data_IF_354034505870
#
_entry.id   IF_354034505870
#
_cell.length_a   1.000
_cell.length_b   1.000
_cell.length_c   1.000
_cell.angle_alpha   90.00
_cell.angle_beta   90.00
_cell.angle_gamma   90.00
#
_symmetry.space_group_name_H-M   'P 1'
#
loop_
_entity.id
_entity.type
_entity.pdbx_description
1 polymer ?
#
# COMPACT_ATOMS: atom_id res chain seq x y z
N UNK A 1 2.68 4.02 -18.94
CA UNK A 1 2.49 5.47 -19.18
C UNK A 1 1.53 5.22 -20.53
N UNK A 2 1.28 4.30 -21.51
CA UNK A 2 0.74 4.96 -22.37
C UNK A 2 -1.12 5.00 -22.47
N UNK A 3 -1.55 4.70 -21.25
CA UNK A 3 -3.34 5.14 -20.94
C UNK A 3 -3.58 6.46 -19.90
N UNK A 4 -2.63 6.89 -20.09
CA UNK A 4 -3.00 8.75 -19.24
C UNK A 4 -1.95 9.92 -20.10
N UNK A 5 -2.82 10.85 -20.44
CA UNK A 5 -2.35 12.02 -21.54
C UNK A 5 -2.73 12.76 -20.51
N UNK A 6 -2.10 14.02 -21.06
CA UNK A 6 -2.25 15.39 -20.38
C UNK A 6 -2.85 16.14 -21.85
N UNK A 7 -4.06 16.95 -21.26
CA UNK A 7 -4.76 17.50 -22.73
C UNK A 7 -4.57 18.97 -22.94
N UNK A 8 -4.39 19.41 -23.82
CA UNK A 8 -4.31 21.19 -24.29
C UNK A 8 -4.80 21.96 -23.16
N UNK A 9 -5.47 21.41 -22.41
CA UNK A 9 -6.70 22.63 -21.20
C UNK A 9 -6.19 22.23 -20.15
N UNK A 10 -5.14 21.02 -19.90
CA UNK A 10 -4.60 20.71 -18.54
C UNK A 10 -5.64 19.34 -17.57
N UNK A 11 -6.62 19.46 -18.90
CA UNK A 11 -7.02 17.81 -18.16
C UNK A 11 -6.60 16.40 -18.31
N UNK A 12 -6.97 15.28 -17.59
CA UNK A 12 -5.95 14.12 -17.87
C UNK A 12 -6.91 13.24 -18.79
N UNK A 13 -6.61 12.50 -19.53
CA UNK A 13 -7.45 11.60 -20.84
C UNK A 13 -6.97 10.00 -20.27
N UNK A 14 -8.20 9.19 -19.84
CA UNK A 14 -7.69 8.42 -20.01
C UNK A 14 -8.51 7.15 -20.90
N UNK A 15 -7.77 6.46 -21.38
CA UNK A 15 -8.32 5.54 -22.84
C UNK A 15 -7.99 4.22 -22.99
N UNK A 16 -7.89 3.51 -22.05
CA UNK A 16 -8.20 2.12 -21.44
C UNK A 16 -8.57 1.96 -20.15
N UNK A 17 -9.50 1.21 -20.43
CA UNK A 17 -10.45 0.42 -19.37
C UNK A 17 -10.32 -1.20 -18.97
N UNK A 18 -9.15 -1.93 -20.15
CA UNK A 18 -9.33 -3.21 -19.88
C UNK A 18 -9.17 -4.00 -18.53
N UNK A 19 -8.78 -2.92 -17.70
CA UNK A 19 -7.49 -3.73 -16.29
C UNK A 19 -8.49 -3.35 -15.48
N UNK A 20 -9.26 -2.95 -15.67
CA UNK A 20 -10.45 -2.61 -14.40
C UNK A 20 -10.37 -3.62 -13.49
N UNK A 21 -10.27 -3.76 -12.13
CA UNK A 21 -11.60 -4.52 -11.03
C UNK A 21 -12.32 -3.64 -10.22
N UNK A 22 -13.23 -4.78 -10.06
CA UNK A 22 -13.93 -4.26 -9.00
C UNK A 22 -13.49 -4.56 -7.96
N UNK A 23 -13.66 -3.19 -6.56
CA UNK A 23 -13.42 -3.78 -5.31
C UNK A 23 -14.43 -3.96 -4.57
N UNK A 24 -14.69 -4.79 -3.70
CA UNK A 24 -16.13 -5.02 -2.94
C UNK A 24 -16.03 -4.25 -2.06
N UNK A 25 -17.48 -3.92 -1.40
CA UNK A 25 -17.69 -2.69 -0.52
C UNK A 25 -16.85 -2.69 1.17
N UNK A 26 -16.81 -3.70 1.24
CA UNK A 26 -15.93 -4.45 2.52
C UNK A 26 -14.71 -4.14 1.88
N UNK A 27 -13.68 -3.95 1.59
CA UNK A 27 -12.25 -4.12 1.04
C UNK A 27 -12.19 -2.44 0.52
N UNK A 28 -13.00 -1.71 0.34
CA UNK A 28 -13.42 -0.22 -0.14
C UNK A 28 -13.28 0.32 1.43
N UNK A 29 -13.86 -0.38 2.28
CA UNK A 29 -14.20 0.11 3.61
C UNK A 29 -12.84 0.09 4.49
N UNK A 30 -12.52 -1.05 4.50
CA UNK A 30 -11.48 -1.43 5.02
C UNK A 30 -10.11 -0.84 4.46
N UNK A 31 -9.91 -0.65 3.35
CA UNK A 31 -8.77 0.73 2.57
C UNK A 31 -9.17 1.98 3.56
N UNK A 32 -10.00 2.61 3.22
CA UNK A 32 -10.46 3.84 3.72
C UNK A 32 -10.24 3.76 5.36
N UNK A 33 -10.66 2.99 5.89
CA UNK A 33 -9.31 2.80 7.79
C UNK A 33 -8.48 2.93 7.70
N UNK A 34 -7.79 1.66 6.63
CA UNK A 34 -6.24 1.39 6.72
C UNK A 34 -5.87 3.72 6.32
N UNK A 35 -6.01 4.03 5.20
CA UNK A 35 -6.21 5.56 4.96
C UNK A 35 -5.98 6.39 6.19
N UNK A 36 -7.08 6.51 6.92
CA UNK A 36 -7.24 7.09 8.06
C UNK A 36 -6.36 6.95 9.13
N UNK A 37 -6.21 5.57 9.91
CA UNK A 37 -5.47 4.93 10.91
C UNK A 37 -4.12 5.73 10.11
N UNK A 38 -3.55 5.77 8.96
CA UNK A 38 -2.17 6.07 8.80
C UNK A 38 -2.06 7.33 8.85
N UNK A 39 -3.31 8.15 8.48
CA UNK A 39 -3.15 9.59 8.48
C UNK A 39 -3.32 10.66 9.83
N UNK A 40 -3.78 9.59 10.83
CA UNK A 40 -3.83 10.02 12.04
C UNK A 40 -2.50 9.60 13.08
N UNK A 41 -2.00 8.51 12.67
CA UNK A 41 -0.91 8.34 13.49
C UNK A 41 -0.20 9.58 13.94
N UNK A 42 0.47 9.07 15.47
CA UNK A 42 0.81 9.97 16.45
C UNK A 42 2.67 9.85 15.72
N UNK A 43 2.93 8.90 15.25
CA UNK A 43 4.50 8.48 14.72
C UNK A 43 4.26 7.17 13.96
N UNK A 44 5.62 6.67 13.19
CA UNK A 44 5.72 5.68 12.06
C UNK A 44 6.14 5.04 13.34
N UNK A 45 6.56 4.93 14.37
CA UNK A 45 6.94 3.87 15.24
C UNK A 45 6.23 3.41 17.30
N UNK A 46 5.00 4.78 16.81
CA UNK A 46 3.91 4.54 18.25
C UNK A 46 3.35 2.93 18.28
N UNK A 47 3.46 2.36 19.18
CA UNK A 47 3.19 0.24 19.50
C UNK A 47 1.66 0.47 19.28
N UNK A 48 0.54 1.58 19.84
CA UNK A 48 -0.66 0.94 19.28
C UNK A 48 -1.19 1.31 18.12
N UNK A 49 -0.53 2.37 17.17
CA UNK A 49 -0.92 2.74 16.24
C UNK A 49 -0.27 1.51 15.23
N UNK A 50 0.63 1.38 15.19
CA UNK A 50 1.31 -0.09 14.60
C UNK A 50 0.20 -1.29 14.68
N UNK A 51 -0.35 -1.33 15.58
CA UNK A 51 -0.60 -2.44 16.33
C UNK A 51 -2.51 -2.21 15.42
N UNK A 52 -3.10 -1.17 15.17
CA UNK A 52 -4.21 -0.83 14.06
C UNK A 52 -4.08 -1.04 12.98
N UNK A 53 -2.75 -0.17 12.68
CA UNK A 53 -2.65 -0.47 10.97
C UNK A 53 -2.63 -2.17 10.64
N UNK A 54 -1.64 -2.88 11.49
CA UNK A 54 -1.08 -4.23 11.26
C UNK A 54 -2.72 -5.09 11.26
N UNK A 55 -3.31 -4.87 12.05
CA UNK A 55 -4.89 -5.47 12.08
C UNK A 55 -5.85 -4.94 10.74
N UNK A 56 -5.80 -3.61 10.54
CA UNK A 56 -6.24 -3.41 9.35
C UNK A 56 -5.87 -3.88 7.88
N UNK A 57 -4.33 -4.38 7.76
CA UNK A 57 -3.71 -4.56 6.68
C UNK A 57 -4.11 -6.20 6.46
N UNK A 58 -3.79 -6.69 8.32
CA UNK A 58 -4.21 -8.14 7.53
C UNK A 58 -6.20 -7.99 7.41
N UNK A 59 -7.07 -7.75 7.83
CA UNK A 59 -8.65 -7.41 7.70
C UNK A 59 -8.68 -7.09 5.68
N UNK A 60 -7.55 -6.39 5.09
CA UNK A 60 -7.56 -5.84 3.87
C UNK A 60 -6.98 -7.40 3.49
N UNK A 61 -6.49 -8.01 3.90
CA UNK A 61 -6.10 -9.79 3.02
C UNK A 61 -4.52 -9.29 2.57
N UNK A 62 -3.91 -8.85 3.85
CA UNK A 62 -2.23 -8.93 3.41
C UNK A 62 -2.03 -9.91 4.29
N UNK A 63 -1.09 -11.19 3.63
CA UNK A 63 -0.32 -12.23 4.18
C UNK A 63 0.78 -12.28 4.11
N UNK A 64 1.73 -12.98 5.07
CA UNK A 64 2.80 -12.62 4.95
C UNK A 64 3.65 -14.16 5.14
N UNK A 65 4.13 -14.49 4.85
CA UNK A 65 5.69 -15.25 5.24
C UNK A 65 5.59 -16.16 6.48
N UNK A 66 5.47 -17.49 6.96
CA UNK A 66 5.52 -17.65 7.65
C UNK A 66 7.05 -17.24 8.72
N UNK A 67 7.30 -16.63 9.77
CA UNK A 67 8.04 -16.75 10.23
C UNK A 67 8.60 -14.51 9.88
N UNK A 68 8.18 -13.82 9.29
CA UNK A 68 8.00 -12.54 9.26
C UNK A 68 8.14 -12.00 10.65
N UNK A 69 8.46 -10.54 10.57
CA UNK A 69 8.28 -9.61 11.63
C UNK A 69 6.91 -9.47 11.83
N UNK A 70 6.89 -9.12 13.41
CA UNK A 70 5.67 -8.92 13.42
C UNK A 70 5.05 -7.50 13.27
N UNK A 71 5.82 -6.27 13.14
CA UNK A 71 5.37 -5.53 12.49
C UNK A 71 5.14 -5.34 10.70
N UNK A 72 5.67 -6.77 10.06
CA UNK A 72 5.56 -6.73 8.90
C UNK A 72 3.97 -6.38 7.91
N UNK A 73 2.72 -6.42 8.52
CA UNK A 73 1.67 -6.01 8.32
C UNK A 73 1.49 -4.56 8.02
N UNK A 74 1.90 -3.65 9.08
CA UNK A 74 1.87 -2.12 9.47
C UNK A 74 2.86 -1.74 8.29
N UNK A 75 4.38 -2.54 8.04
CA UNK A 75 5.32 -1.66 7.25
C UNK A 75 4.69 -2.18 5.91
N UNK A 76 4.04 -3.11 5.45
CA UNK A 76 3.35 -3.60 4.34
C UNK A 76 2.33 -2.34 3.82
N UNK A 77 1.53 -1.94 4.68
CA UNK A 77 0.10 -0.65 4.59
C UNK A 77 0.92 1.01 4.96
N UNK A 78 2.47 1.06 5.26
CA UNK A 78 2.93 2.31 5.22
C UNK A 78 3.59 2.15 3.83
N UNK A 79 4.47 1.05 4.28
CA UNK A 79 4.66 1.26 1.98
C UNK A 79 4.07 1.46 0.79
N UNK A 80 2.88 0.75 1.23
CA UNK A 80 1.87 0.39 -0.14
C UNK A 80 1.03 2.17 0.08
N UNK A 81 0.46 2.59 0.76
CA UNK A 81 -0.65 3.46 1.30
C UNK A 81 0.04 5.12 1.56
N UNK A 82 1.00 5.26 1.94
CA UNK A 82 1.63 6.05 2.93
C UNK A 82 3.17 6.70 1.82
N UNK A 83 2.76 7.93 0.95
CA UNK A 83 3.87 8.22 0.57
C UNK A 83 4.78 9.31 1.30
N UNK A 84 4.13 9.53 2.96
CA UNK A 84 4.94 10.47 3.58
C UNK A 84 6.26 9.57 4.54
N UNK A 85 5.96 8.52 4.60
CA UNK A 85 6.52 7.28 5.73
C UNK A 85 8.32 7.45 5.27
N UNK A 86 8.88 7.91 6.36
CA UNK A 86 10.56 8.04 5.86
C UNK A 86 10.98 6.49 6.82
N UNK A 87 10.41 5.85 7.37
CA UNK A 87 11.37 5.06 8.15
C UNK A 87 9.70 3.93 8.34
N UNK A 88 10.19 2.49 8.24
CA UNK A 88 9.52 1.50 8.39
C UNK A 88 9.75 0.64 9.39
N UNK A 89 8.82 0.20 10.17
CA UNK A 89 8.98 -0.66 11.26
C UNK A 89 9.80 -1.80 11.34
N UNK A 90 9.96 -2.80 12.48
CA UNK A 90 10.40 -4.29 12.00
C UNK A 90 12.01 -3.99 11.50
N UNK A 91 12.43 -3.09 11.10
CA UNK A 91 13.36 -2.89 10.70
C UNK A 91 13.37 -3.54 8.76
N UNK A 92 12.37 -3.03 8.40
CA UNK A 92 12.36 -2.91 6.85
C UNK A 92 12.80 -1.74 6.44
N UNK A 93 13.29 -1.31 4.71
CA UNK A 93 13.32 -0.39 4.36
C UNK A 93 12.69 -0.06 3.33
N UNK A 94 12.44 1.29 3.38
CA UNK A 94 11.15 2.02 1.85
C UNK A 94 11.53 1.14 0.59
N UNK A 95 12.93 1.31 -0.28
CA UNK A 95 13.45 0.99 -1.55
C UNK A 95 12.66 -0.80 -1.70
N UNK A 96 12.42 -0.56 -2.43
CA UNK A 96 11.48 -1.95 -3.00
C UNK A 96 12.68 -3.23 -3.39
N UNK A 97 13.64 -2.77 -4.14
CA UNK A 97 14.82 -3.48 -4.28
C UNK A 97 15.80 -3.81 -3.23
N UNK A 98 15.44 -3.39 -2.02
CA UNK A 98 16.14 -3.97 -0.77
C UNK A 98 15.69 -5.32 -0.59
N UNK A 99 16.84 -5.89 0.10
CA UNK A 99 16.27 -7.52 0.78
C UNK A 99 15.35 -7.46 1.72
N UNK A 100 15.39 -6.16 2.56
CA UNK A 100 14.52 -5.69 3.56
C UNK A 100 13.46 -5.33 3.24
N UNK A 101 12.82 -5.28 1.86
CA UNK A 101 11.42 -4.28 1.51
C UNK A 101 10.36 -5.45 1.85
N UNK A 102 9.40 -4.34 2.58
CA UNK A 102 8.28 -5.34 3.04
C UNK A 102 7.77 -6.15 1.81
N UNK A 103 8.05 -6.12 0.17
CA UNK A 103 7.57 -7.01 -0.88
C UNK A 103 8.37 -8.60 -0.69
N UNK A 104 9.56 -8.35 0.23
CA UNK A 104 10.48 -9.82 0.49
C UNK A 104 9.71 -10.95 1.18
N UNK A 105 8.63 -10.28 1.88
CA UNK A 105 8.24 -10.72 3.57
C UNK A 105 6.61 -11.39 2.99
N UNK A 106 6.28 -10.82 1.73
CA UNK A 106 4.72 -10.86 1.34
C UNK A 106 4.60 -12.00 0.93
N UNK A 107 3.09 -12.74 1.49
CA UNK A 107 2.97 -13.71 0.72
C UNK A 107 2.19 -13.87 -0.02
N UNK A 108 0.83 -12.67 -0.01
CA UNK A 108 0.28 -12.47 -0.96
C UNK A 108 -0.58 -11.86 -0.54
N UNK A 109 -1.51 -10.80 -1.61
CA UNK A 109 -1.80 -9.71 -1.34
C UNK A 109 -3.15 -9.90 -1.56
N UNK A 110 -4.57 -8.93 -1.65
CA UNK A 110 -5.64 -8.84 -1.98
C UNK A 110 -5.91 -8.65 -3.61
N UNK A 111 -6.07 -9.61 -4.59
CA UNK A 111 -6.25 -9.45 -5.68
C UNK A 111 -7.15 -8.30 -6.20
N UNK A 112 -8.18 -7.38 -5.89
CA UNK A 112 -8.67 -6.69 -5.89
C UNK A 112 -8.12 -5.52 -5.97
N UNK A 113 -7.04 -5.39 -4.90
CA UNK A 113 -5.90 -4.06 -4.67
C UNK A 113 -4.59 -4.55 -5.45
N UNK A 114 -4.09 -5.31 -6.03
CA UNK A 114 -3.23 -5.63 -6.55
C UNK A 114 -2.93 -5.04 -8.01
N UNK A 115 -4.26 -3.80 -8.23
CA UNK A 115 -4.02 -3.23 -9.72
C UNK A 115 -3.64 -2.19 -8.84
N UNK A 116 -4.29 -1.30 -7.60
CA UNK A 116 -3.87 -0.52 -6.78
C UNK A 116 -2.28 -0.17 -6.36
N UNK A 117 -1.73 -1.54 -6.03
CA UNK A 117 -0.43 -1.76 -5.43
C UNK A 117 0.49 -1.71 -6.78
N UNK A 118 0.01 -2.22 -7.42
CA UNK A 118 1.13 -1.92 -9.03
C UNK A 118 1.28 -0.15 -9.47
N UNK A 119 -0.15 0.73 -9.68
CA UNK A 119 -0.43 1.33 -9.94
C UNK A 119 0.67 2.34 -8.97
N UNK A 120 0.70 2.21 -7.56
CA UNK A 120 1.05 3.25 -6.75
C UNK A 120 3.06 2.85 -6.68
N UNK A 121 3.45 1.52 -6.72
CA UNK A 121 4.55 1.58 -7.13
C UNK A 121 5.23 2.17 -8.96
N UNK A 122 4.52 2.03 -9.25
CA UNK A 122 4.36 2.70 -10.45
C UNK A 122 4.46 4.41 -10.77
N UNK A 123 3.61 4.57 -10.11
CA UNK A 123 4.20 6.24 -9.41
C UNK A 123 4.78 6.33 -8.81
N UNK A 124 5.04 6.04 -8.10
CA UNK A 124 6.43 6.34 -7.40
C UNK A 124 7.50 5.97 -7.79
N UNK A 125 7.66 4.89 -8.72
CA UNK A 125 9.06 5.12 -9.47
C UNK A 125 9.20 6.44 -10.31
N UNK A 126 8.71 7.03 -10.97
CA UNK A 126 7.92 7.78 -11.94
C UNK A 126 8.64 9.35 -11.20
N UNK A 127 7.62 9.60 -9.92
CA UNK A 127 7.64 10.41 -8.92
C UNK A 127 9.15 11.09 -8.30
#
# INVERSE_FOLDING_TARGET
>A
PGNVFVMEDGTIGLIDFGQVKQISGRERLTLAEVMVALAERKSDDDPDDLATISRLALELGVKLKPGSPKEGPAATAMWLFDGKTKTLPGGFEISELSPKSPVSVLQSFPQGLVLVGRSTVLIKGIA
#
